data_IF_309988855787
#
_entry.id   IF_309988855787
#
_cell.length_a   1.000
_cell.length_b   1.000
_cell.length_c   1.000
_cell.angle_alpha   90.00
_cell.angle_beta   90.00
_cell.angle_gamma   90.00
#
_symmetry.space_group_name_H-M   'P 1'
#
loop_
_entity.id
_entity.type
_entity.pdbx_description
1 polymer ?
#
# COMPACT_ATOMS: atom_id res chain seq x y z
N UNK A 1 -3.97 19.71 56.39
CA UNK A 1 -4.98 20.11 55.22
C UNK A 1 -3.62 20.25 53.97
N UNK A 2 -2.30 20.25 54.05
CA UNK A 2 -1.01 20.24 53.31
C UNK A 2 -0.48 19.19 52.65
N UNK A 3 -0.72 17.87 53.40
CA UNK A 3 -0.31 16.48 53.08
C UNK A 3 -0.98 15.77 52.36
N UNK A 4 -2.10 15.84 52.54
CA UNK A 4 -3.34 15.04 51.26
C UNK A 4 -3.20 15.44 49.56
N UNK A 5 -2.76 17.05 49.36
CA UNK A 5 -2.80 17.35 48.02
C UNK A 5 -1.24 16.95 47.40
N UNK A 6 -0.64 16.60 47.90
CA UNK A 6 0.47 16.13 47.08
C UNK A 6 0.62 14.77 46.94
N UNK A 7 0.20 13.36 47.73
CA UNK A 7 -0.07 12.06 47.73
C UNK A 7 -0.85 12.22 46.44
N UNK A 8 -2.18 12.61 46.51
CA UNK A 8 -3.08 12.95 45.18
C UNK A 8 -2.20 12.91 44.26
N UNK A 9 -1.44 14.06 44.00
CA UNK A 9 -0.69 14.50 42.76
C UNK A 9 0.28 13.64 42.14
N UNK A 10 0.80 13.05 43.07
CA UNK A 10 2.03 12.13 42.36
C UNK A 10 1.67 10.98 41.93
N UNK A 11 -0.12 10.12 42.68
CA UNK A 11 -0.82 9.20 42.60
C UNK A 11 -1.19 9.07 41.03
N UNK A 12 -1.76 10.55 40.21
CA UNK A 12 -2.23 10.84 39.16
C UNK A 12 -0.67 10.96 38.49
N UNK A 13 0.19 11.72 38.52
CA UNK A 13 1.30 11.50 37.51
C UNK A 13 2.05 10.29 37.35
N UNK A 14 1.60 9.45 38.27
CA UNK A 14 2.19 7.33 37.97
C UNK A 14 1.36 7.23 37.29
N UNK A 15 -0.17 7.22 37.61
CA UNK A 15 -0.85 6.87 36.42
C UNK A 15 -0.66 7.20 35.50
N UNK A 16 -0.59 8.97 35.24
CA UNK A 16 -0.72 9.21 34.05
C UNK A 16 0.65 8.85 32.97
N UNK A 17 2.34 8.59 33.99
CA UNK A 17 3.00 7.78 33.45
C UNK A 17 2.81 6.06 33.11
N UNK A 18 2.02 5.24 33.39
CA UNK A 18 1.18 3.97 32.84
C UNK A 18 0.38 3.46 31.78
N UNK A 19 0.22 4.49 31.21
CA UNK A 19 -0.38 4.33 29.93
C UNK A 19 0.77 3.89 29.03
N UNK A 20 1.26 2.69 29.24
CA UNK A 20 1.88 1.68 28.52
C UNK A 20 0.60 1.89 27.22
N UNK A 21 0.74 2.21 26.38
CA UNK A 21 -0.41 1.65 25.30
C UNK A 21 0.79 0.29 25.16
N UNK A 22 -0.22 -0.69 25.39
CA UNK A 22 0.09 -2.14 24.83
C UNK A 22 -0.53 -1.97 23.64
N UNK A 23 0.15 -1.69 22.00
CA UNK A 23 0.07 -1.50 21.19
C UNK A 23 0.02 -3.18 20.98
N UNK A 24 -1.05 -3.82 20.20
CA UNK A 24 -1.30 -5.42 20.13
C UNK A 24 -0.30 -6.38 19.98
N UNK A 25 0.42 -6.78 20.97
CA UNK A 25 0.72 -8.65 20.23
C UNK A 25 0.61 -8.72 19.02
N UNK A 26 -0.60 -8.72 17.95
CA UNK A 26 -0.86 -8.69 16.53
C UNK A 26 -0.77 -8.00 15.97
N UNK A 27 0.08 -8.82 14.91
CA UNK A 27 0.25 -7.92 13.30
C UNK A 27 -0.98 -8.50 12.23
N UNK A 28 -1.30 -7.83 11.25
CA UNK A 28 -1.27 -8.44 10.22
C UNK A 28 -0.71 -9.05 9.63
N UNK A 29 -1.12 -9.86 8.51
CA UNK A 29 0.10 -10.44 7.82
C UNK A 29 -1.06 -11.22 6.29
N UNK A 30 -0.75 -10.56 4.93
CA UNK A 30 -0.80 -11.09 4.43
C UNK A 30 -0.78 -12.69 3.86
N UNK A 31 -1.37 -13.25 3.49
CA UNK A 31 -1.15 -15.06 3.00
C UNK A 31 -0.85 -15.26 1.36
N UNK A 32 -1.38 -13.88 0.81
CA UNK A 32 -1.14 -14.14 -1.02
C UNK A 32 -1.13 -12.25 -1.26
N UNK A 33 -0.55 -11.92 -2.05
CA UNK A 33 -0.66 -10.80 -2.80
C UNK A 33 -1.80 -10.93 -3.42
N UNK A 34 -2.77 -11.72 -3.75
CA UNK A 34 -4.04 -11.35 -4.49
C UNK A 34 -5.00 -12.19 -3.20
N UNK A 35 -6.12 -11.31 -3.45
CA UNK A 35 -7.32 -11.43 -2.54
C UNK A 35 -7.71 -11.06 -1.15
N UNK A 36 -6.89 -10.11 -0.71
CA UNK A 36 -6.87 -9.65 0.62
C UNK A 36 -7.08 -10.45 2.10
N UNK A 37 -6.39 -11.52 1.49
CA UNK A 37 -6.41 -12.79 2.23
C UNK A 37 -5.43 -12.35 3.71
N UNK A 38 -6.17 -11.73 4.82
CA UNK A 38 -4.83 -11.26 5.76
C UNK A 38 -5.42 -12.63 7.17
N UNK A 39 -4.67 -12.75 7.85
CA UNK A 39 -4.30 -13.23 9.40
C UNK A 39 -4.02 -12.96 10.10
N UNK A 40 -4.21 -12.15 10.98
CA UNK A 40 -4.25 -11.91 12.47
C UNK A 40 -2.94 -12.70 13.09
N UNK A 41 -1.73 -12.73 13.56
CA UNK A 41 -0.83 -13.31 13.60
C UNK A 41 -0.39 -12.54 15.01
N UNK A 42 0.60 -13.58 15.75
CA UNK A 42 1.55 -12.85 17.03
C UNK A 42 2.79 -12.34 16.80
N UNK A 43 2.93 -10.64 17.00
CA UNK A 43 3.97 -10.11 16.99
C UNK A 43 4.34 -9.51 18.25
N UNK A 44 4.83 -10.47 19.30
CA UNK A 44 5.52 -9.59 20.50
C UNK A 44 6.43 -8.44 20.34
N UNK A 45 6.09 -7.53 21.71
CA UNK A 45 7.10 -6.43 21.71
C UNK A 45 8.33 -7.07 22.07
N UNK A 46 9.56 -6.94 21.36
CA UNK A 46 10.56 -6.81 21.45
C UNK A 46 11.90 -6.07 21.85
N UNK A 47 12.54 -5.99 21.98
CA UNK A 47 13.74 -5.06 22.96
C UNK A 47 14.86 -5.53 21.24
N UNK A 48 15.02 -4.15 20.47
CA UNK A 48 15.93 -3.89 19.45
C UNK A 48 17.87 -4.53 20.15
N UNK A 49 17.93 -4.30 21.65
CA UNK A 49 19.21 -4.89 21.43
C UNK A 49 19.54 -6.68 22.00
N UNK A 50 17.93 -7.04 21.98
CA UNK A 50 18.23 -8.47 22.30
C UNK A 50 17.62 -9.24 21.04
N UNK A 51 17.53 -8.84 20.04
CA UNK A 51 17.19 -9.17 18.68
C UNK A 51 18.32 -9.83 17.40
N UNK A 52 18.27 -10.57 16.63
CA UNK A 52 18.86 -10.87 15.65
C UNK A 52 18.22 -10.17 14.90
N UNK A 53 17.20 -8.63 14.66
CA UNK A 53 16.62 -8.18 14.19
C UNK A 53 16.84 -6.61 13.93
N UNK A 54 18.84 -6.75 14.43
CA UNK A 54 19.63 -5.88 13.63
C UNK A 54 19.06 -5.11 12.42
N UNK A 55 18.39 -3.46 12.54
CA UNK A 55 18.43 -3.05 11.29
C UNK A 55 19.70 -3.54 10.27
N UNK A 56 19.52 -3.69 9.68
CA UNK A 56 20.09 -4.95 8.33
C UNK A 56 20.88 -3.13 7.64
N UNK A 57 21.85 -2.31 8.15
CA UNK A 57 22.21 -1.13 7.78
C UNK A 57 23.21 -1.93 6.70
N UNK A 58 23.30 -1.75 5.79
CA UNK A 58 24.22 -1.38 4.76
C UNK A 58 24.91 -0.28 4.63
N UNK A 59 26.57 -0.52 5.35
CA UNK A 59 27.10 0.82 4.87
C UNK A 59 27.11 1.27 3.41
N UNK A 60 26.47 1.79 2.54
CA UNK A 60 26.88 2.00 1.54
C UNK A 60 26.57 1.39 0.56
N UNK A 61 25.21 0.57 0.34
CA UNK A 61 24.63 -0.11 -0.75
C UNK A 61 23.81 0.78 -1.97
N UNK A 62 24.26 0.54 -3.10
CA UNK A 62 23.60 1.46 -4.57
C UNK A 62 22.60 0.99 -4.25
N UNK A 63 21.81 -0.25 -3.61
CA UNK A 63 20.60 -0.72 -3.76
C UNK A 63 20.30 -1.21 -2.16
N UNK A 64 19.47 -0.89 -1.89
CA UNK A 64 18.45 -1.36 -0.41
C UNK A 64 17.67 -1.95 -0.55
N UNK A 65 17.01 -2.58 -1.51
CA UNK A 65 16.02 -3.53 -1.79
C UNK A 65 16.79 -5.06 -2.00
N UNK A 66 16.51 -5.83 -1.06
CA UNK A 66 16.77 -7.48 -1.46
C UNK A 66 16.08 -8.69 -1.86
N UNK A 67 15.51 -9.30 -2.85
CA UNK A 67 14.94 -10.18 -3.36
C UNK A 67 15.08 -11.10 -2.89
N UNK A 68 14.13 -11.94 -2.59
CA UNK A 68 14.21 -13.35 -2.30
C UNK A 68 13.24 -13.88 -3.59
N UNK A 69 13.90 -14.28 -4.61
CA UNK A 69 13.23 -14.43 -5.95
C UNK A 69 13.03 -16.07 -6.09
N UNK A 70 11.44 -16.56 -6.35
CA UNK A 70 11.32 -17.63 -6.70
C UNK A 70 10.59 -17.89 -7.94
N UNK A 71 10.89 -18.26 -8.92
CA UNK A 71 10.89 -18.73 -10.48
C UNK A 71 10.31 -19.99 -10.30
N UNK A 72 8.93 -20.26 -10.84
CA UNK A 72 8.19 -21.58 -10.97
C UNK A 72 8.09 -21.79 -11.85
N UNK A 73 8.67 -21.24 -13.35
CA UNK A 73 8.41 -21.60 -14.52
C UNK A 73 9.65 -22.67 -15.21
N UNK A 74 10.08 -23.62 -15.93
CA UNK A 74 11.12 -24.28 -16.42
C UNK A 74 12.08 -23.00 -17.40
N UNK A 75 11.45 -22.11 -17.94
CA UNK A 75 12.47 -20.85 -18.47
C UNK A 75 13.59 -20.19 -17.74
N UNK A 76 14.51 -20.82 -17.55
CA UNK A 76 15.73 -20.25 -16.67
C UNK A 76 16.39 -18.81 -17.26
N UNK A 77 16.22 -18.84 -18.32
CA UNK A 77 16.75 -17.60 -19.30
C UNK A 77 15.63 -16.26 -18.87
N UNK A 78 14.25 -16.69 -19.26
CA UNK A 78 13.31 -15.22 -18.84
C UNK A 78 13.55 -15.38 -17.24
N UNK A 79 13.76 -16.18 -16.24
CA UNK A 79 13.66 -16.12 -15.16
C UNK A 79 14.69 -15.06 -14.35
N UNK A 80 16.09 -15.23 -15.12
CA UNK A 80 17.46 -14.42 -14.76
C UNK A 80 16.90 -12.70 -15.26
N UNK A 81 16.17 -12.71 -16.47
CA UNK A 81 15.34 -11.39 -16.96
C UNK A 81 14.82 -11.08 -15.74
N UNK A 82 13.58 -11.45 -15.31
CA UNK A 82 13.19 -11.15 -14.42
C UNK A 82 13.46 -11.07 -12.98
N UNK A 83 14.70 -11.78 -12.57
CA UNK A 83 15.60 -11.51 -11.12
C UNK A 83 16.34 -9.98 -11.16
N UNK A 84 16.97 -9.83 -12.58
CA UNK A 84 17.75 -9.04 -12.85
C UNK A 84 16.70 -7.13 -12.87
N UNK A 85 15.69 -7.39 -13.29
CA UNK A 85 14.48 -6.71 -13.30
C UNK A 85 14.40 -6.07 -12.18
N UNK A 86 13.94 -7.21 -10.95
CA UNK A 86 13.74 -6.60 -9.28
C UNK A 86 14.80 -5.77 -8.60
N UNK A 87 16.49 -6.14 -9.05
CA UNK A 87 17.68 -5.66 -8.66
C UNK A 87 17.26 -4.28 -9.36
N UNK A 88 17.35 -4.22 -10.99
CA UNK A 88 16.75 -2.75 -10.99
C UNK A 88 15.84 -2.01 -10.60
N UNK A 89 14.77 -1.93 -10.60
CA UNK A 89 13.50 -1.72 -9.05
C UNK A 89 14.03 -1.32 -8.13
N UNK A 90 14.82 -2.43 -7.33
CA UNK A 90 15.19 -1.31 -6.45
C UNK A 90 16.59 -0.67 -6.13
N UNK A 91 16.78 -0.67 -7.36
CA UNK A 91 17.94 0.36 -7.26
C UNK A 91 16.95 2.05 -7.66
N UNK A 92 16.80 2.17 -8.56
CA UNK A 92 15.33 2.92 -8.80
C UNK A 92 14.46 3.65 -7.35
N UNK A 93 14.24 2.84 -6.55
CA UNK A 93 13.85 2.78 -4.96
C UNK A 93 14.97 3.88 -4.16
N UNK A 94 15.85 3.04 -4.29
CA UNK A 94 16.94 3.53 -3.40
C UNK A 94 17.34 4.88 -4.21
N UNK A 95 17.36 5.41 -5.12
CA UNK A 95 17.72 6.50 -5.92
C UNK A 95 16.31 7.40 -5.53
N UNK A 96 15.09 7.33 -4.47
CA UNK A 96 14.16 7.66 -5.11
C UNK A 96 14.49 8.11 -2.99
N UNK A 97 14.62 7.10 -2.15
CA UNK A 97 14.25 6.97 -0.89
C UNK A 97 15.67 7.02 -0.25
N UNK A 98 15.69 7.86 1.14
CA UNK A 98 16.95 7.30 2.02
C UNK A 98 16.18 6.57 3.10
N UNK A 99 16.83 5.47 2.35
CA UNK A 99 15.88 3.75 3.36
C UNK A 99 17.31 3.87 4.23
N UNK A 100 16.84 3.36 5.45
CA UNK A 100 17.34 3.25 6.82
C UNK A 100 17.66 1.83 7.56
N UNK A 101 16.73 0.75 6.27
CA UNK A 101 17.24 -0.64 6.45
C UNK A 101 16.61 -0.64 5.34
N UNK A 102 17.30 -2.31 5.54
CA UNK A 102 16.96 -2.95 3.98
C UNK A 102 15.63 -3.26 4.29
N UNK A 103 15.04 -3.34 2.62
CA UNK A 103 13.46 -3.86 2.55
C UNK A 103 13.72 -5.28 1.71
N UNK A 104 12.85 -6.05 2.49
CA UNK A 104 13.36 -7.61 1.98
C UNK A 104 11.73 -7.87 1.57
N UNK A 105 11.85 -8.37 -0.13
CA UNK A 105 10.60 -8.98 -0.79
C UNK A 105 10.72 -10.21 -1.25
N UNK A 106 10.06 -10.68 -0.93
CA UNK A 106 9.29 -12.40 -1.55
C UNK A 106 8.91 -12.32 -2.56
N UNK A 107 9.36 -12.58 -3.77
CA UNK A 107 9.05 -11.86 -4.93
C UNK A 107 8.67 -13.25 -5.94
N UNK A 108 7.69 -13.99 -6.66
CA UNK A 108 7.47 -14.97 -7.28
C UNK A 108 7.26 -14.76 -8.63
N UNK A 109 7.56 -15.87 -9.90
CA UNK A 109 6.95 -15.46 -11.04
C UNK A 109 6.76 -16.79 -11.43
N UNK A 110 5.04 -16.96 -11.88
CA UNK A 110 4.30 -17.75 -11.78
C UNK A 110 3.26 -17.77 -12.92
N UNK A 111 2.77 -18.80 -13.39
CA UNK A 111 1.76 -18.71 -14.81
C UNK A 111 0.39 -18.39 -13.97
N UNK A 112 -0.43 -17.42 -13.44
CA UNK A 112 -1.71 -17.43 -13.15
C UNK A 112 -2.66 -17.89 -13.23
N UNK A 113 -2.68 -18.29 -14.74
CA UNK A 113 -3.83 -19.46 -14.89
C UNK A 113 -3.94 -20.66 -14.30
N UNK A 114 -2.67 -21.02 -14.16
CA UNK A 114 -2.41 -22.69 -13.90
C UNK A 114 -2.39 -22.41 -12.37
N UNK A 115 -2.14 -21.39 -11.63
CA UNK A 115 -2.43 -21.60 -10.38
C UNK A 115 -3.17 -20.86 -9.70
N UNK A 116 -3.80 -19.80 -10.03
CA UNK A 116 -4.66 -19.13 -9.50
C UNK A 116 -6.33 -19.05 -10.16
N UNK A 117 -6.07 -19.65 -11.10
CA UNK A 117 -6.86 -19.81 -12.43
C UNK A 117 -7.94 -18.68 -12.92
N UNK A 118 -6.84 -17.93 -12.73
CA UNK A 118 -7.07 -16.72 -13.53
C UNK A 118 -6.75 -16.21 -14.71
N UNK A 119 -6.91 -16.88 -15.98
CA UNK A 119 -6.97 -17.18 -17.37
C UNK A 119 -7.11 -15.75 -17.77
N UNK A 120 -6.18 -14.99 -18.84
CA UNK A 120 -6.11 -13.93 -19.43
C UNK A 120 -7.28 -13.65 -20.25
N UNK A 121 -8.63 -13.83 -20.11
CA UNK A 121 -9.96 -14.23 -20.86
C UNK A 121 -10.34 -12.80 -21.60
N UNK A 122 -10.31 -11.71 -20.75
CA UNK A 122 -10.87 -10.63 -20.68
C UNK A 122 -10.07 -9.11 -20.08
N UNK A 123 -9.40 -9.57 -19.06
CA UNK A 123 -8.44 -8.54 -18.71
C UNK A 123 -7.24 -9.56 -18.09
N UNK A 124 -5.60 -8.90 -18.37
CA UNK A 124 -4.68 -9.36 -18.32
C UNK A 124 -4.32 -8.93 -16.85
N UNK A 125 -3.58 -9.70 -15.98
CA UNK A 125 -3.29 -9.23 -14.61
C UNK A 125 -1.66 -8.99 -14.88
N UNK A 126 -0.90 -8.36 -14.96
CA UNK A 126 0.24 -8.51 -14.97
C UNK A 126 1.21 -8.74 -14.18
N UNK A 127 0.97 -8.23 -12.48
CA UNK A 127 1.29 -8.49 -11.25
C UNK A 127 0.20 -8.02 -9.73
N UNK A 128 0.48 -8.39 -8.81
CA UNK A 128 0.32 -7.91 -7.66
C UNK A 128 1.06 -7.92 -6.37
N UNK A 129 1.70 -6.85 -5.76
CA UNK A 129 2.29 -6.53 -4.80
C UNK A 129 1.65 -5.65 -3.31
N UNK A 130 2.00 -5.96 -2.38
CA UNK A 130 1.47 -5.44 -1.39
C UNK A 130 2.40 -5.73 -0.14
N UNK A 131 2.33 -5.12 0.87
CA UNK A 131 3.07 -5.14 2.27
C UNK A 131 2.92 -6.66 2.70
N UNK A 132 3.81 -7.25 3.18
CA UNK A 132 4.08 -8.68 3.53
C UNK A 132 3.21 -8.55 5.24
N UNK A 133 3.40 -7.62 6.12
CA UNK A 133 3.44 -7.64 7.04
C UNK A 133 2.69 -6.20 7.56
N UNK A 134 1.76 -6.01 8.43
CA UNK A 134 0.90 -4.68 8.85
C UNK A 134 1.14 -4.46 10.11
N UNK A 135 1.74 -3.31 10.48
CA UNK A 135 2.09 -3.25 11.65
C UNK A 135 0.97 -2.19 12.80
N UNK A 136 0.09 -2.82 13.29
CA UNK A 136 -0.95 -1.80 14.09
C UNK A 136 0.17 -0.89 14.85
N UNK A 137 -0.03 0.64 14.44
CA UNK A 137 0.37 1.72 15.31
C UNK A 137 -0.52 2.78 15.94
N UNK A 138 -0.19 3.35 16.96
CA UNK A 138 -1.06 4.23 17.37
C UNK A 138 -0.10 5.75 17.26
N UNK A 139 -0.10 6.56 16.43
CA UNK A 139 0.71 7.99 16.38
C UNK A 139 -0.05 8.39 18.13
N UNK A 140 1.31 8.73 18.93
CA UNK A 140 1.09 9.66 20.39
C UNK A 140 0.31 11.15 20.02
N UNK A 141 0.18 11.73 18.61
CA UNK A 141 -0.66 12.71 18.69
C UNK A 141 -2.12 12.49 18.54
N UNK A 142 -2.42 11.34 18.25
CA UNK A 142 -3.63 10.99 17.54
C UNK A 142 -4.16 9.79 18.26
N UNK A 143 -5.31 9.82 18.83
CA UNK A 143 -6.38 8.16 19.96
C UNK A 143 -6.59 7.52 18.49
N UNK A 144 -6.06 7.21 17.39
CA UNK A 144 -6.30 6.09 16.54
C UNK A 144 -5.11 5.37 16.06
N UNK A 145 -5.56 3.48 15.94
CA UNK A 145 -4.59 3.04 15.42
C UNK A 145 -4.56 3.06 14.23
N UNK A 146 -3.48 2.73 13.62
CA UNK A 146 -3.43 2.31 12.02
C UNK A 146 -2.58 1.07 11.74
N UNK A 147 -2.75 0.86 10.69
CA UNK A 147 -2.18 -0.55 10.19
C UNK A 147 -0.78 0.58 9.34
N UNK A 148 0.54 -0.03 9.61
CA UNK A 148 1.78 0.35 9.01
C UNK A 148 2.57 -0.41 8.08
N UNK A 149 2.44 -0.36 6.72
CA UNK A 149 3.69 -1.57 6.50
C UNK A 149 5.10 -1.65 6.76
N UNK A 150 5.10 -2.62 7.16
CA UNK A 150 6.49 -3.21 7.49
C UNK A 150 7.44 -2.58 6.68
N UNK A 151 7.34 -2.64 5.59
CA UNK A 151 8.42 -1.79 4.55
C UNK A 151 8.71 -0.09 5.32
N UNK A 152 7.60 0.54 5.85
CA UNK A 152 6.93 1.95 6.19
C UNK A 152 7.82 2.32 7.85
N UNK A 153 7.19 1.23 8.24
CA UNK A 153 7.73 1.16 9.60
C UNK A 153 8.95 1.01 10.31
N UNK A 154 9.81 0.20 9.54
CA UNK A 154 11.08 -0.03 9.65
C UNK A 154 11.79 1.33 9.82
N UNK A 155 11.41 1.88 8.69
CA UNK A 155 12.36 3.69 8.13
C UNK A 155 11.82 4.82 9.18
N UNK A 156 11.25 4.60 10.22
CA UNK A 156 10.81 5.55 11.50
C UNK A 156 11.70 5.34 12.28
N UNK A 157 11.86 6.59 13.25
CA UNK A 157 12.32 6.75 14.36
C UNK A 157 11.72 6.09 15.33
N UNK A 158 11.43 5.05 15.53
CA UNK A 158 10.87 4.42 16.76
C UNK A 158 11.93 4.10 17.67
N UNK A 159 11.01 4.08 19.60
CA UNK A 159 11.77 3.45 20.53
C UNK A 159 12.76 2.27 20.04
N UNK A 160 13.56 1.95 21.51
CA UNK A 160 14.02 0.40 21.61
C UNK A 160 13.21 -0.68 21.58
N UNK A 161 12.10 -0.80 21.91
CA UNK A 161 10.44 -1.43 21.94
C UNK A 161 9.95 -1.25 21.07
N UNK A 162 9.66 -2.58 19.49
CA UNK A 162 9.03 -2.68 18.54
C UNK A 162 8.47 -3.50 18.51
N UNK A 163 6.82 -4.02 17.57
CA UNK A 163 6.72 -5.13 17.57
C UNK A 163 7.64 -6.49 17.07
N UNK A 164 7.58 -7.50 16.97
CA UNK A 164 8.60 -8.74 15.93
C UNK A 164 8.33 -8.16 14.43
N UNK A 165 8.97 -8.41 13.85
CA UNK A 165 9.07 -8.12 12.30
C UNK A 165 8.90 -9.30 11.92
N UNK A 166 8.32 -9.46 10.46
CA UNK A 166 7.94 -10.57 9.55
C UNK A 166 9.16 -10.33 8.89
N UNK A 167 9.64 -12.08 8.72
CA UNK A 167 10.95 -11.90 7.68
C UNK A 167 10.97 -11.32 6.34
N UNK A 168 9.65 -10.80 5.71
CA UNK A 168 9.77 -10.04 4.24
C UNK A 168 8.92 -8.94 4.97
N UNK A 169 9.20 -7.85 3.88
CA UNK A 169 8.32 -6.03 3.94
C UNK A 169 7.56 -6.38 3.08
N UNK A 170 7.97 -6.83 1.62
CA UNK A 170 6.90 -7.04 0.71
C UNK A 170 6.90 -8.43 0.17
N UNK A 171 5.69 -8.73 -0.81
CA UNK A 171 4.91 -10.15 -1.26
C UNK A 171 4.79 -9.56 -2.31
N UNK A 172 5.52 -10.15 -3.38
CA UNK A 172 4.61 -9.48 -5.04
C UNK A 172 5.06 -11.10 -5.69
N UNK A 173 3.96 -10.75 -6.54
CA UNK A 173 4.00 -11.97 -7.77
C UNK A 173 3.69 -11.56 -9.18
N UNK A 174 4.12 -12.02 -10.29
CA UNK A 174 4.10 -11.45 -11.01
C UNK A 174 3.63 -12.74 -12.12
N UNK A 175 3.05 -12.45 -13.42
CA UNK A 175 2.39 -13.27 -14.12
C UNK A 175 3.19 -13.92 -15.42
N UNK A 176 3.58 -15.00 -15.42
CA UNK A 176 4.71 -15.80 -16.18
C UNK A 176 4.01 -15.87 -17.44
N UNK A 177 2.35 -16.01 -17.28
CA UNK A 177 1.75 -15.84 -18.72
C UNK A 177 1.16 -14.98 -19.24
N UNK A 178 2.43 -13.69 -19.76
CA UNK A 178 2.58 -12.29 -20.31
C UNK A 178 3.20 -12.35 -21.34
N UNK A 179 3.40 -11.28 -22.07
CA UNK A 179 4.35 -10.98 -23.30
C UNK A 179 4.94 -9.74 -22.37
N UNK A 180 6.08 -9.75 -21.79
CA UNK A 180 7.19 -8.78 -21.10
C UNK A 180 7.97 -8.12 -22.39
N UNK A 181 8.31 -6.76 -22.42
CA UNK A 181 9.67 -6.52 -22.93
C UNK A 181 10.66 -6.25 -21.68
N UNK A 182 12.18 -6.76 -22.08
CA UNK A 182 13.15 -6.25 -21.18
C UNK A 182 14.11 -5.18 -21.43
N UNK A 183 14.26 -4.45 -20.88
CA UNK A 183 15.82 -3.64 -21.72
C UNK A 183 16.95 -4.43 -22.05
N UNK A 184 17.34 -3.89 -23.35
CA UNK A 184 18.33 -4.48 -24.12
C UNK A 184 17.20 -5.16 -25.28
N UNK A 185 15.86 -5.82 -24.96
CA UNK A 185 15.43 -6.13 -26.13
C UNK A 185 14.89 -5.02 -27.53
N UNK A 186 14.36 -5.87 -28.65
CA UNK A 186 14.89 -4.85 -29.77
C UNK A 186 13.48 -3.57 -29.74
N UNK A 187 13.32 -2.87 -30.16
CA UNK A 187 12.67 -1.70 -30.40
C UNK A 187 12.12 -1.42 -31.80
N UNK A 188 11.09 -1.09 -31.84
CA UNK A 188 9.83 -0.56 -31.13
C UNK A 188 9.07 -1.64 -30.26
N UNK A 189 9.10 -1.24 -28.57
CA UNK A 189 8.43 -2.41 -27.81
C UNK A 189 6.59 -3.24 -28.67
N UNK A 190 6.60 -4.25 -28.59
CA UNK A 190 5.42 -4.75 -29.58
C UNK A 190 4.06 -4.63 -28.92
N UNK A 191 3.37 -4.59 -29.69
CA UNK A 191 1.91 -3.52 -29.00
C UNK A 191 0.86 -4.64 -27.61
N UNK A 192 1.15 -6.03 -27.20
CA UNK A 192 1.30 -6.73 -26.78
C UNK A 192 2.13 -6.59 -25.77
N UNK A 193 3.20 -6.55 -25.97
CA UNK A 193 4.13 -5.98 -24.60
C UNK A 193 3.73 -4.79 -23.55
N UNK A 194 4.41 -5.25 -22.31
CA UNK A 194 4.47 -4.36 -21.17
C UNK A 194 6.00 -4.60 -20.63
N UNK A 195 6.59 -3.20 -20.49
CA UNK A 195 8.14 -2.97 -19.60
C UNK A 195 7.85 -3.80 -18.23
N UNK A 196 8.49 -4.83 -18.32
CA UNK A 196 8.59 -5.43 -17.31
C UNK A 196 8.99 -4.79 -15.53
N UNK A 197 9.74 -3.65 -16.12
CA UNK A 197 10.44 -2.49 -14.90
C UNK A 197 9.23 -1.77 -15.00
N UNK A 198 8.76 -1.46 -15.47
CA UNK A 198 7.62 -0.50 -15.22
C UNK A 198 7.02 -1.58 -14.09
N UNK A 199 5.99 -2.47 -14.73
CA UNK A 199 5.47 -3.17 -13.83
C UNK A 199 5.81 -3.80 -12.18
N UNK A 200 6.78 -4.11 -12.22
CA UNK A 200 7.86 -4.15 -11.12
C UNK A 200 7.77 -2.60 -9.96
N UNK A 201 8.27 -1.89 -10.52
CA UNK A 201 8.47 -0.51 -9.87
C UNK A 201 7.47 -0.43 -9.19
N UNK A 202 5.98 0.05 -10.64
CA UNK A 202 4.49 0.27 -9.70
C UNK A 202 4.36 -1.06 -8.73
N UNK A 203 4.44 -2.29 -8.59
CA UNK A 203 4.16 -2.92 -7.53
C UNK A 203 4.94 -2.95 -6.14
N UNK A 204 6.22 -2.57 -6.63
CA UNK A 204 6.95 -2.77 -5.33
C UNK A 204 6.19 -1.23 -4.47
N UNK A 205 5.71 -0.11 -5.35
CA UNK A 205 5.40 1.19 -4.67
C UNK A 205 3.99 0.81 -4.18
N UNK A 206 2.78 0.00 -4.25
CA UNK A 206 2.25 -0.70 -3.93
C UNK A 206 2.70 -1.22 -2.26
N UNK A 207 3.75 -2.20 -2.25
CA UNK A 207 4.14 -2.65 -1.24
C UNK A 207 4.88 -1.82 0.08
N UNK A 208 5.29 -0.69 -0.46
CA UNK A 208 6.11 0.77 0.20
C UNK A 208 5.05 1.23 0.83
N UNK A 209 3.61 1.03 0.21
CA UNK A 209 2.61 1.63 1.02
C UNK A 209 1.33 2.57 0.36
N UNK A 210 1.51 2.96 -1.00
CA UNK A 210 0.47 3.14 -2.12
C UNK A 210 -0.54 2.56 -2.16
N UNK A 211 -1.74 2.41 -1.21
CA UNK A 211 -2.63 1.05 -0.98
C UNK A 211 -3.79 2.60 0.02
N UNK A 212 -5.21 1.50 0.08
CA UNK A 212 -5.83 2.03 1.03
C UNK A 212 -7.14 0.95 1.40
N UNK A 213 -7.64 1.23 2.67
CA UNK A 213 -8.41 -0.17 3.09
C UNK A 213 -9.52 -0.03 2.74
N UNK A 214 -10.06 0.89 1.58
CA UNK A 214 -10.97 1.19 1.57
C UNK A 214 -11.22 0.31 0.10
N UNK A 215 -12.43 -0.76 0.08
CA UNK A 215 -12.83 -1.40 -0.63
C UNK A 215 -14.60 -1.90 -0.47
N UNK A 216 -15.17 -2.55 -1.70
CA UNK A 216 -16.65 -2.99 -1.29
C UNK A 216 -16.51 -4.35 -0.94
N UNK A 217 -15.97 -4.37 0.25
CA UNK A 217 -15.49 -6.42 0.93
C UNK A 217 -16.40 -6.90 0.82
N UNK A 218 -17.92 -6.42 0.93
CA UNK A 218 -19.36 -6.95 1.63
C UNK A 218 -20.04 -7.61 -0.11
N UNK A 219 -19.55 -6.65 -1.49
CA UNK A 219 -19.84 -6.67 -2.64
C UNK A 219 -21.22 -6.56 -2.59
N UNK A 220 -21.86 -5.56 -2.10
CA UNK A 220 -23.09 -4.95 -1.89
C UNK A 220 -22.94 -3.65 -2.50
N UNK A 221 -22.35 -3.25 -3.22
CA UNK A 221 -22.09 -1.89 -3.51
C UNK A 221 -22.04 -0.77 -2.69
N UNK A 222 -20.97 -1.05 -1.37
CA UNK A 222 -20.96 -0.10 -0.24
C UNK A 222 -19.72 -0.16 0.09
N UNK A 223 -18.57 1.45 -0.25
CA UNK A 223 -17.09 0.84 0.50
C UNK A 223 -16.60 1.42 1.76
N UNK A 224 -16.32 0.07 2.52
CA UNK A 224 -15.87 0.35 3.98
C UNK A 224 -14.75 0.33 3.91
N UNK A 225 -13.96 0.75 5.21
CA UNK A 225 -12.47 0.24 5.06
C UNK A 225 -12.06 -1.34 5.79
N UNK A 226 -10.98 -1.41 5.65
CA UNK A 226 -10.98 -3.45 6.05
C UNK A 226 -11.84 -3.61 6.77
N UNK A 227 -12.26 -4.85 7.32
CA UNK A 227 -12.43 -5.68 8.10
C UNK A 227 -11.36 -5.89 9.02
N UNK A 228 -11.65 -6.04 10.31
CA UNK A 228 -10.49 -6.93 11.10
C UNK A 228 -11.29 -7.25 12.61
N UNK A 229 -10.53 -7.95 12.90
CA UNK A 229 -11.00 -7.97 14.55
C UNK A 229 -10.14 -7.59 15.76
N UNK A 230 -10.35 -7.73 16.93
CA UNK A 230 -9.38 -7.71 18.22
C UNK A 230 -9.51 -8.56 18.93
N UNK A 231 -8.27 -9.11 19.42
CA UNK A 231 -8.08 -10.07 20.40
C UNK A 231 -7.98 -9.36 21.22
N UNK A 232 -8.29 -9.60 22.55
CA UNK A 232 -7.95 -8.77 23.85
C UNK A 232 -6.05 -8.76 24.43
N UNK A 233 -5.81 -7.95 24.61
CA UNK A 233 -4.24 -8.05 25.13
C UNK A 233 -3.95 -9.01 26.23
N UNK A 234 -3.40 -10.03 26.16
CA UNK A 234 -3.19 -10.73 27.61
C UNK A 234 -2.57 -10.26 28.98
N UNK A 235 -3.67 -10.47 29.64
CA UNK A 235 -2.99 -9.51 30.90
C UNK A 235 -1.74 -9.99 31.46
N UNK A 236 -1.03 -9.23 32.28
CA UNK A 236 0.32 -10.08 32.63
C UNK A 236 0.02 -10.95 33.63
N UNK A 237 0.15 -12.36 33.67
CA UNK A 237 0.25 -13.26 34.15
C UNK A 237 -1.18 -13.91 33.84
N UNK A 238 -1.50 -13.85 32.91
CA UNK A 238 -2.87 -14.94 32.58
C UNK A 238 -2.74 -16.23 31.43
N UNK A 239 -2.75 -17.38 31.77
CA UNK A 239 -2.41 -18.40 31.12
C UNK A 239 -3.64 -18.56 30.00
N UNK A 240 -3.48 -18.36 29.15
CA UNK A 240 -3.91 -18.37 27.61
C UNK A 240 -4.64 -20.12 27.78
N UNK A 241 -5.98 -20.75 27.96
CA UNK A 241 -6.50 -21.43 27.34
C UNK A 241 -6.67 -21.35 25.53
N UNK A 242 -6.01 -22.41 25.24
CA UNK A 242 -6.81 -22.06 23.59
C UNK A 242 -7.99 -21.95 23.40
N UNK A 243 -8.60 -20.88 23.12
CA UNK A 243 -9.61 -20.43 22.36
C UNK A 243 -9.75 -19.25 22.49
N UNK A 244 -8.94 -18.26 21.64
CA UNK A 244 -9.44 -16.80 21.59
C UNK A 244 -10.52 -16.38 20.73
N UNK A 245 -11.14 -16.72 21.63
CA UNK A 245 -12.66 -15.51 20.66
C UNK A 245 -12.53 -14.43 20.57
N UNK A 246 -13.10 -14.04 19.42
CA UNK A 246 -12.65 -12.57 18.68
C UNK A 246 -13.57 -11.69 19.45
N UNK A 247 -13.50 -10.58 20.69
CA UNK A 247 -13.87 -9.79 21.18
C UNK A 247 -14.96 -8.84 20.61
N UNK A 248 -14.68 -8.17 19.89
CA UNK A 248 -15.07 -7.08 18.61
C UNK A 248 -14.21 -7.12 17.43
N UNK A 249 -14.96 -6.91 16.70
CA UNK A 249 -14.79 -6.42 14.95
C UNK A 249 -14.88 -5.40 14.47
N UNK A 250 -14.02 -4.72 14.21
CA UNK A 250 -14.13 -3.32 13.86
C UNK A 250 -13.71 -3.16 12.40
N UNK A 251 -13.57 -1.66 11.46
CA UNK A 251 -13.55 -1.74 10.22
C UNK A 251 -11.69 -0.67 10.68
N UNK A 252 -11.26 -0.89 9.87
CA UNK A 252 -9.51 -0.80 10.39
C UNK A 252 -8.86 -0.02 9.14
N UNK A 253 -7.95 0.83 9.66
CA UNK A 253 -7.57 1.83 8.58
C UNK A 253 -5.91 1.40 8.38
N UNK A 254 -5.65 1.55 6.99
CA UNK A 254 -4.05 1.65 6.51
C UNK A 254 -3.81 3.41 6.80
N UNK A 255 -2.33 3.32 7.35
CA UNK A 255 -2.14 4.88 7.46
C UNK A 255 -1.94 5.47 5.86
N UNK A 256 -2.34 4.90 5.05
CA UNK A 256 -2.32 5.69 3.86
C UNK A 256 -3.44 6.60 3.87
N UNK A 257 -4.70 5.95 4.85
CA UNK A 257 -5.98 6.42 4.88
C UNK A 257 -6.45 7.86 5.35
N UNK A 258 -5.08 7.87 6.27
CA UNK A 258 -4.78 9.43 7.01
C UNK A 258 -4.89 10.30 6.36
N UNK A 259 -4.39 10.64 4.49
CA UNK A 259 -3.96 10.92 3.62
C UNK A 259 -5.53 11.11 3.15
N UNK A 260 -6.63 10.50 2.83
CA UNK A 260 -7.77 10.38 1.77
C UNK A 260 -8.43 11.44 2.26
N UNK A 261 -8.58 12.17 0.87
CA UNK A 261 -9.90 13.44 1.22
C UNK A 261 -10.70 13.34 -0.42
N UNK A 262 -12.07 13.28 0.13
CA UNK A 262 -13.01 14.15 -0.85
C UNK A 262 -12.67 15.67 -1.13
N UNK A 263 -12.42 15.19 -2.67
CA UNK A 263 -11.97 16.66 -3.56
C UNK A 263 -13.12 17.66 -3.33
N UNK A 264 -14.38 17.20 -3.42
CA UNK A 264 -15.93 18.41 -3.72
C UNK A 264 -15.63 19.39 -2.35
N UNK A 265 -15.65 18.51 -1.15
CA UNK A 265 -16.25 19.43 0.32
C UNK A 265 -14.79 19.32 1.19
N UNK A 266 -13.23 18.80 0.35
CA UNK A 266 -12.11 18.66 1.32
C UNK A 266 -12.24 17.99 2.65
N UNK A 267 -13.51 16.91 2.75
CA UNK A 267 -13.33 16.53 4.37
C UNK A 267 -12.76 15.26 4.37
N UNK A 268 -11.71 15.21 4.95
CA UNK A 268 -10.64 13.75 5.11
C UNK A 268 -11.38 12.15 5.49
N UNK A 269 -11.43 11.43 4.79
CA UNK A 269 -12.12 10.18 4.76
C UNK A 269 -11.76 9.42 6.01
N UNK A 270 -11.31 9.72 7.08
CA UNK A 270 -10.88 9.16 7.99
C UNK A 270 -11.80 9.67 8.90
N UNK A 271 -13.00 10.73 8.81
CA UNK A 271 -13.99 11.15 9.57
C UNK A 271 -15.47 10.40 9.10
N UNK A 272 -14.88 9.51 8.05
CA UNK A 272 -16.49 8.58 7.65
C UNK A 272 -16.05 7.44 7.59
N UNK A 273 -15.01 6.88 8.03
CA UNK A 273 -14.25 5.89 8.56
C UNK A 273 -14.80 5.46 10.28
N UNK A 274 -14.96 6.62 10.75
CA UNK A 274 -15.72 6.93 11.84
C UNK A 274 -17.12 6.55 12.63
N UNK A 275 -17.69 6.99 11.55
CA UNK A 275 -19.22 7.23 11.31
C UNK A 275 -19.78 5.69 11.15
N UNK A 276 -18.82 4.65 10.20
CA UNK A 276 -19.35 3.42 9.70
C UNK A 276 -18.50 2.86 10.81
N UNK A 277 -17.70 3.20 11.11
CA UNK A 277 -17.19 2.32 12.63
C UNK A 277 -18.62 2.10 14.02
N UNK A 278 -19.24 3.27 14.10
CA UNK A 278 -20.45 3.11 15.08
C UNK A 278 -21.11 1.70 14.63
N UNK A 279 -21.00 1.18 13.20
CA UNK A 279 -21.82 -0.15 13.35
C UNK A 279 -21.00 -1.12 13.55
N UNK A 280 -21.43 -2.01 14.93
CA UNK A 280 -20.41 -2.86 15.65
C UNK A 280 -21.35 -4.35 15.08
N UNK A 281 -20.13 -5.06 15.02
CA UNK A 281 -20.23 -6.62 14.55
C UNK A 281 -19.22 -7.59 15.38
N UNK A 282 -19.29 -8.71 15.11
CA UNK A 282 -19.11 -9.87 15.68
C UNK A 282 -18.37 -10.86 13.85
N UNK A 283 -17.47 -10.86 13.94
CA UNK A 283 -16.47 -12.05 12.96
C UNK A 283 -16.31 -13.45 14.02
N UNK A 284 -17.09 -14.33 13.87
CA UNK A 284 -16.62 -15.41 14.21
C UNK A 284 -14.88 -16.30 13.71
N UNK A 285 -14.80 -16.01 12.19
CA UNK A 285 -13.71 -16.12 11.70
C UNK A 285 -13.31 -14.78 10.80
N UNK A 286 -12.31 -14.41 10.07
CA UNK A 286 -11.62 -13.18 9.05
C UNK A 286 -12.19 -14.02 7.88
N UNK A 287 -12.42 -15.36 7.81
CA UNK A 287 -13.22 -15.95 6.69
C UNK A 287 -14.30 -15.63 6.03
N UNK A 288 -15.49 -15.43 7.03
CA UNK A 288 -16.55 -15.25 6.97
C UNK A 288 -17.13 -13.97 7.27
N UNK A 289 -17.82 -13.02 6.45
CA UNK A 289 -18.54 -12.33 6.09
C UNK A 289 -20.12 -12.09 6.06
N UNK A 290 -20.43 -13.74 6.09
CA UNK A 290 -21.73 -14.12 5.82
C UNK A 290 -22.62 -13.47 6.77
N UNK A 291 -23.74 -13.32 6.39
CA UNK A 291 -24.06 -12.64 7.59
C UNK A 291 -24.38 -11.21 7.89
N UNK A 292 -22.76 -10.96 7.67
CA UNK A 292 -22.80 -9.38 8.16
C UNK A 292 -23.03 -8.36 7.00
N UNK A 293 -22.90 -9.04 5.82
CA UNK A 293 -23.41 -7.91 4.43
C UNK A 293 -24.94 -7.59 5.12
N UNK A 294 -25.90 -8.24 5.28
CA UNK A 294 -27.28 -8.42 5.15
C UNK A 294 -27.47 -7.50 6.70
N UNK A 295 -27.08 -7.36 8.37
CA UNK A 295 -26.80 -6.58 9.06
C UNK A 295 -26.42 -5.14 8.61
N UNK A 296 -25.14 -5.01 8.05
CA UNK A 296 -24.86 -4.03 7.68
C UNK A 296 -25.86 -3.20 6.47
N UNK A 297 -26.04 -4.12 5.60
CA UNK A 297 -27.12 -3.25 4.56
C UNK A 297 -28.36 -2.89 5.74
N UNK A 298 -29.19 -3.36 6.57
CA UNK A 298 -29.59 -2.98 7.27
C UNK A 298 -29.48 -1.55 8.16
N UNK A 299 -28.42 -1.32 8.47
CA UNK A 299 -28.12 -0.55 9.76
C UNK A 299 -27.72 0.95 8.96
N UNK A 300 -27.59 2.28 10.25
CA UNK A 300 -27.65 3.61 9.91
C UNK A 300 -26.27 3.51 8.92
N UNK A 301 -25.56 3.14 9.03
CA UNK A 301 -24.09 3.19 8.25
C UNK A 301 -24.12 2.90 6.58
N UNK A 302 -25.10 2.51 6.11
CA UNK A 302 -25.14 1.77 5.36
C UNK A 302 -24.89 2.73 4.11
N UNK A 303 -26.46 3.85 4.04
CA UNK A 303 -26.08 5.04 3.00
C UNK A 303 -24.95 5.51 3.16
N UNK A 304 -24.02 5.50 4.47
CA UNK A 304 -22.67 6.83 4.12
C UNK A 304 -21.54 5.25 3.32
N UNK A 305 -22.30 4.31 3.15
CA UNK A 305 -20.76 3.48 2.80
C UNK A 305 -21.32 3.66 0.98
N UNK A 306 -22.53 3.34 1.07
CA UNK A 306 -22.80 3.27 -0.26
C UNK A 306 -22.67 4.76 -0.98
N UNK A 307 -22.62 5.88 -0.22
CA UNK A 307 -22.32 7.39 -0.95
C UNK A 307 -20.73 7.29 -1.38
N UNK A 308 -19.96 6.52 -0.25
CA UNK A 308 -18.70 6.56 -0.64
C UNK A 308 -18.41 5.51 -1.91
N UNK A 309 -19.23 4.67 -1.95
CA UNK A 309 -19.25 3.53 -3.38
C UNK A 309 -19.40 4.56 -4.61
N UNK A 310 -20.28 5.55 -4.63
CA UNK A 310 -20.46 6.33 -5.59
C UNK A 310 -20.08 7.01 -5.78
N UNK A 311 -18.93 7.94 -4.86
CA UNK A 311 -18.08 8.90 -4.97
C UNK A 311 -16.71 8.29 -5.34
N UNK A 312 -16.47 7.43 -4.88
CA UNK A 312 -15.51 6.03 -5.82
C UNK A 312 -15.45 6.05 -7.24
N UNK A 313 -16.64 6.12 -8.00
CA UNK A 313 -17.22 6.03 -8.93
C UNK A 313 -17.36 7.81 -9.56
N UNK A 314 -17.23 8.42 -8.78
CA UNK A 314 -17.00 9.83 -9.77
C UNK A 314 -15.42 10.74 -9.91
N UNK A 315 -15.30 10.86 -10.87
CA UNK A 315 -14.11 11.28 -11.67
C UNK A 315 -13.55 11.89 -10.76
N UNK A 316 -12.30 12.36 -10.16
CA UNK A 316 -11.73 13.29 -9.41
C UNK A 316 -12.62 13.72 -8.15
N UNK A 317 -13.14 12.91 -7.60
CA UNK A 317 -13.99 12.88 -6.22
C UNK A 317 -12.99 12.60 -5.16
N UNK A 318 -12.00 11.88 -4.87
CA UNK A 318 -10.71 11.60 -4.26
C UNK A 318 -9.44 11.62 -4.34
N UNK A 319 -8.53 11.97 -3.64
CA UNK A 319 -7.38 11.80 -3.78
C UNK A 319 -6.06 11.75 -2.09
N UNK A 320 -5.13 11.06 -2.56
CA UNK A 320 -4.48 11.84 -0.99
C UNK A 320 -3.99 13.09 -1.38
N UNK A 321 -3.95 13.69 0.31
CA UNK A 321 -2.96 14.86 0.28
C UNK A 321 -1.33 14.05 0.07
N UNK A 322 -0.68 15.42 0.24
CA UNK A 322 0.82 15.58 -0.37
C UNK A 322 1.48 15.54 0.90
N UNK A 323 0.75 16.39 1.81
CA UNK A 323 0.86 17.11 3.11
C UNK A 323 0.25 16.45 4.09
N UNK A 324 0.63 16.54 5.55
CA UNK A 324 -0.10 16.30 7.12
C UNK A 324 -1.13 16.73 6.62
N UNK A 325 -2.76 16.04 6.87
CA UNK A 325 -3.59 16.50 6.67
C UNK A 325 -4.14 17.53 8.23
N UNK A 326 -4.78 18.07 7.64
CA UNK A 326 -5.21 19.68 8.96
C UNK A 326 -7.00 19.64 8.47
N UNK A 327 -8.13 19.62 9.43
CA UNK A 327 -9.51 20.06 9.19
C UNK A 327 -9.02 21.86 9.32
N UNK A 328 -7.75 22.29 9.14
CA UNK A 328 -7.76 24.22 8.45
C UNK A 328 -7.48 24.23 7.24
N UNK A 329 -7.33 23.05 6.03
CA UNK A 329 -6.72 22.92 4.93
C UNK A 329 -7.94 24.19 4.25
N UNK A 330 -7.39 25.07 3.66
CA UNK A 330 -8.22 25.42 2.48
C UNK A 330 -8.10 24.61 1.26
N UNK A 331 -9.51 24.85 0.38
CA UNK A 331 -10.12 24.00 -0.89
C UNK A 331 -8.40 24.62 -1.76
N UNK A 332 -7.81 25.44 -1.63
CA UNK A 332 -7.09 25.74 -2.70
C UNK A 332 -5.84 25.45 -2.53
N UNK A 333 -5.04 24.79 -1.07
CA UNK A 333 -4.26 23.80 -0.15
C UNK A 333 -4.42 22.64 -0.53
N UNK A 334 -5.39 22.08 -0.79
CA UNK A 334 -6.04 20.95 -0.91
C UNK A 334 -5.27 20.42 -2.53
N UNK A 335 -6.04 21.03 -3.67
CA UNK A 335 -5.98 21.10 -4.68
C UNK A 335 -4.81 21.00 -5.46
N UNK A 336 -3.81 21.62 -4.31
CA UNK A 336 -2.61 22.13 -4.87
C UNK A 336 -1.62 20.81 -4.17
N UNK A 337 -1.91 20.18 -3.43
CA UNK A 337 -1.31 19.08 -2.30
C UNK A 337 -1.93 17.73 -2.56
N UNK A 338 -2.20 17.20 -3.67
CA UNK A 338 -2.94 15.97 -4.29
C UNK A 338 -2.63 15.46 -5.42
N UNK A 339 -2.72 13.65 -4.73
CA UNK A 339 -2.48 12.78 -5.85
C UNK A 339 -3.91 12.64 -6.37
N UNK A 340 -4.30 12.36 -7.29
CA UNK A 340 -6.37 12.26 -7.80
C UNK A 340 -6.58 10.85 -7.80
N UNK A 341 -7.21 10.43 -7.40
CA UNK A 341 -7.24 9.01 -7.17
C UNK A 341 -7.85 8.42 -8.56
N UNK A 342 -7.93 7.43 -9.21
CA UNK A 342 -8.72 6.49 -10.30
C UNK A 342 -9.95 6.21 -9.68
N UNK A 343 -11.03 7.18 -10.21
CA UNK A 343 -12.73 7.29 -9.55
C UNK A 343 -13.64 7.54 -10.84
N UNK A 344 -12.94 7.02 -12.01
CA UNK A 344 -13.58 7.27 -13.38
C UNK A 344 -14.39 6.03 -13.66
N UNK A 345 -13.94 4.49 -12.90
CA UNK A 345 -14.19 3.34 -13.55
C UNK A 345 -15.54 3.05 -13.54
N UNK A 346 -16.31 2.65 -13.97
CA UNK A 346 -18.07 2.63 -13.94
C UNK A 346 -17.83 0.89 -14.47
N UNK A 347 -18.30 0.23 -13.81
CA UNK A 347 -18.60 -0.04 -12.38
C UNK A 347 -17.14 0.03 -11.86
N UNK A 348 -17.56 0.68 -10.44
CA UNK A 348 -16.54 0.01 -9.61
C UNK A 348 -15.87 -0.66 -10.06
N UNK A 349 -14.29 -0.84 -9.62
CA UNK A 349 -13.26 -2.13 -10.01
C UNK A 349 -12.26 -2.05 -9.16
N UNK A 350 -12.88 -3.63 -8.12
CA UNK A 350 -12.25 -3.56 -7.04
C UNK A 350 -10.23 -3.68 -7.26
N UNK A 351 -9.58 -3.12 -6.53
CA UNK A 351 -7.97 -3.17 -6.49
C UNK A 351 -7.72 -2.73 -7.63
N UNK A 352 -8.47 -1.33 -8.19
CA UNK A 352 -8.09 -0.43 -9.39
C UNK A 352 -8.92 0.79 -8.56
N UNK A 353 -10.14 0.87 -8.61
CA UNK A 353 -10.81 2.35 -8.34
C UNK A 353 -10.36 2.73 -6.85
N UNK A 354 -9.85 4.04 -6.77
CA UNK A 354 -9.09 4.32 -5.85
C UNK A 354 -8.01 3.89 -5.00
N UNK A 355 -7.71 2.62 -5.47
CA UNK A 355 -6.32 2.18 -5.31
C UNK A 355 -5.05 2.64 -6.48
N UNK A 356 -5.33 2.95 -7.98
CA UNK A 356 -4.50 3.78 -8.18
C UNK A 356 -5.02 5.70 -8.34
N UNK A 357 -4.06 6.26 -9.67
CA UNK A 357 -4.15 7.46 -9.74
C UNK A 357 -4.84 7.77 -11.18
N UNK A 358 -5.81 8.68 -11.04
CA UNK A 358 -6.04 9.09 -11.95
C UNK A 358 -6.01 9.05 -13.60
N UNK A 359 -6.34 8.04 -14.56
CA UNK A 359 -5.49 8.04 -15.79
C UNK A 359 -5.86 9.06 -17.04
N UNK A 360 -6.53 10.06 -16.95
CA UNK A 360 -6.26 11.07 -17.76
C UNK A 360 -5.72 12.19 -17.35
N UNK A 361 -5.43 12.34 -15.62
CA UNK A 361 -4.77 13.60 -15.39
C UNK A 361 -3.32 13.31 -15.51
N UNK A 362 -3.10 12.14 -14.85
CA UNK A 362 -1.39 11.29 -15.00
C UNK A 362 -0.83 10.84 -16.43
N UNK A 363 -1.28 9.83 -17.38
CA UNK A 363 -0.77 9.33 -18.18
C UNK A 363 -0.18 9.79 -18.92
N UNK A 364 0.02 10.99 -19.53
CA UNK A 364 1.43 12.19 -19.93
C UNK A 364 2.11 12.95 -18.71
N UNK A 365 1.91 12.80 -17.43
CA UNK A 365 2.65 13.59 -16.56
C UNK A 365 4.04 12.68 -16.34
N UNK A 366 4.49 13.17 -15.19
CA UNK A 366 6.08 12.97 -14.55
C UNK A 366 5.48 11.72 -13.59
N UNK A 367 3.81 11.74 -12.67
CA UNK A 367 3.36 10.78 -12.04
C UNK A 367 2.01 9.62 -12.86
N UNK A 368 3.36 9.37 -13.81
CA UNK A 368 2.35 8.39 -14.61
C UNK A 368 2.76 6.71 -14.21
N UNK A 369 3.56 6.62 -12.92
CA UNK A 369 3.93 5.30 -12.48
C UNK A 369 2.62 4.66 -12.10
N UNK A 370 1.69 4.91 -11.37
CA UNK A 370 0.64 4.69 -10.60
C UNK A 370 -1.03 4.65 -11.04
N UNK A 371 -0.83 4.38 -12.40
CA UNK A 371 -2.04 4.23 -12.99
C UNK A 371 -3.10 2.66 -13.04
N UNK A 372 -3.47 2.56 -13.09
CA UNK A 372 -4.58 0.78 -12.86
C UNK A 372 -4.28 0.54 -14.37
N UNK A 373 -3.78 1.00 -15.27
CA UNK A 373 -3.69 0.38 -16.65
C UNK A 373 -2.16 1.22 -17.27
N UNK A 374 -1.65 -0.19 -18.16
CA UNK A 374 0.20 -0.31 -18.46
C UNK A 374 -0.39 0.84 -20.13
N UNK A 375 0.11 1.88 -19.98
CA UNK A 375 0.46 2.66 -21.31
C UNK A 375 1.53 1.97 -22.28
N UNK A 376 0.21 1.75 -23.31
CA UNK A 376 0.57 1.07 -24.48
C UNK A 376 1.61 1.02 -24.99
N UNK A 377 2.55 0.50 -25.75
CA UNK A 377 3.80 0.47 -27.04
C UNK A 377 5.05 1.51 -26.17
N UNK A 378 4.94 2.05 -25.30
CA UNK A 378 6.21 2.50 -24.84
C UNK A 378 6.75 1.94 -23.23
N UNK A 379 8.45 1.83 -23.39
CA UNK A 379 9.05 1.66 -22.16
C UNK A 379 9.24 2.44 -21.23
N UNK A 380 9.85 2.22 -20.38
CA UNK A 380 9.62 3.14 -18.87
C UNK A 380 10.58 4.53 -19.26
N UNK A 381 11.68 4.16 -19.80
CA UNK A 381 12.81 4.83 -20.39
C UNK A 381 12.06 6.02 -21.92
N UNK A 382 11.31 5.26 -22.57
CA UNK A 382 10.86 6.06 -23.16
C UNK A 382 9.64 7.24 -22.44
N UNK A 383 8.40 6.43 -21.97
CA UNK A 383 8.00 7.61 -20.72
C UNK A 383 8.50 8.40 -20.13
N UNK A 384 9.22 8.25 -19.34
CA UNK A 384 10.28 8.65 -18.71
C UNK A 384 10.87 10.05 -19.31
N UNK A 385 11.70 10.05 -20.84
CA UNK A 385 11.99 11.14 -21.59
C UNK A 385 11.06 12.17 -22.52
N UNK A 386 9.76 11.21 -22.31
CA UNK A 386 8.11 12.02 -22.63
C UNK A 386 7.96 12.96 -21.99
N UNK A 387 8.06 12.76 -20.58
CA UNK A 387 7.78 13.46 -19.81
C UNK A 387 8.61 14.22 -19.24
N UNK A 388 9.92 14.17 -19.61
CA UNK A 388 10.60 14.75 -18.77
C UNK A 388 11.45 14.24 -17.34
N UNK A 389 11.36 13.01 -16.93
CA UNK A 389 11.02 13.03 -15.55
C UNK A 389 12.58 12.30 -15.57
N UNK A 390 12.91 11.67 -16.81
CA UNK A 390 14.49 11.27 -16.74
C UNK A 390 15.75 11.45 -15.48
N UNK A 391 16.00 12.44 -15.66
CA UNK A 391 16.80 12.84 -15.05
C UNK A 391 16.33 14.03 -13.35
N UNK A 392 14.95 13.92 -13.03
CA UNK A 392 14.80 14.83 -12.28
C UNK A 392 13.71 14.34 -11.13
N UNK A 393 13.20 13.29 -11.58
CA UNK A 393 11.92 11.96 -10.80
C UNK A 393 11.82 10.80 -11.04
N UNK A 394 12.59 10.31 -12.10
CA UNK A 394 12.69 8.90 -12.22
C UNK A 394 11.37 8.35 -12.76
N UNK A 395 10.85 6.95 -12.27
CA UNK A 395 9.35 6.67 -12.37
C UNK A 395 9.03 7.65 -11.36
N UNK A 396 9.30 7.32 -10.27
CA UNK A 396 8.77 7.86 -8.96
C UNK A 396 8.09 9.26 -9.03
N UNK A 397 7.31 9.78 -9.74
CA UNK A 397 6.58 11.14 -9.31
C UNK A 397 6.85 12.16 -8.81
N UNK A 398 7.29 13.18 -8.93
CA UNK A 398 6.78 14.87 -7.66
C UNK A 398 6.11 14.46 -6.55
N UNK A 399 4.41 14.20 -7.12
CA UNK A 399 3.75 14.28 -6.19
C UNK A 399 3.78 12.67 -5.48
N UNK A 400 4.03 11.45 -6.54
CA UNK A 400 4.09 10.51 -5.45
C UNK A 400 5.17 10.73 -4.43
N UNK A 401 6.30 11.35 -5.03
CA UNK A 401 7.70 11.80 -3.66
C UNK A 401 7.04 12.19 -2.31
N UNK A 402 6.02 12.91 -2.75
CA UNK A 402 5.08 14.14 -1.39
C UNK A 402 4.27 13.23 -0.85
N UNK A 403 3.80 12.07 -1.31
CA UNK A 403 2.89 11.31 -0.46
C UNK A 403 4.07 10.37 0.23
N UNK A 404 4.71 9.77 -0.34
CA UNK A 404 5.90 9.04 0.53
C UNK A 404 6.53 9.73 1.41
N UNK A 405 7.09 10.81 1.28
CA UNK A 405 7.27 11.47 2.47
C UNK A 405 6.76 11.92 3.44
N UNK A 406 5.28 12.06 2.78
CA UNK A 406 4.36 12.54 4.19
C UNK A 406 3.73 11.24 4.90
N UNK A 407 4.01 9.59 3.75
CA UNK A 407 3.88 8.42 4.77
C UNK A 407 4.61 8.18 6.13
N UNK A 408 6.04 8.96 5.60
CA UNK A 408 7.15 8.70 6.47
C UNK A 408 8.78 8.02 6.14
N UNK A 409 8.35 7.94 4.83
CA UNK A 409 9.95 7.52 4.15
C UNK A 409 10.88 8.68 4.64
N UNK A 410 12.13 9.37 4.29
CA UNK A 410 13.13 10.03 3.67
C UNK A 410 13.13 10.11 2.44
N UNK A 411 12.91 11.11 1.86
CA UNK A 411 12.94 11.08 0.41
C UNK A 411 14.17 11.94 0.07
N UNK A 412 14.75 11.55 -1.13
CA UNK A 412 15.90 12.16 -1.43
C UNK A 412 15.59 13.38 -2.15
N UNK A 413 16.23 14.69 -1.69
CA UNK A 413 16.07 16.16 -2.40
C UNK A 413 16.50 15.82 -3.98
N UNK A 414 17.65 14.88 -3.98
CA UNK A 414 18.38 15.39 -5.63
C UNK A 414 18.11 13.70 -5.94
N UNK A 415 17.73 13.77 -7.21
CA UNK A 415 18.00 12.54 -7.87
C UNK A 415 18.93 12.58 -8.57
N UNK A 416 19.43 11.04 -9.04
CA UNK A 416 20.51 10.23 -10.15
C UNK A 416 19.99 9.39 -10.94
N UNK A 417 20.01 9.31 -12.22
CA UNK A 417 19.43 7.92 -12.79
C UNK A 417 20.50 6.74 -11.93
N UNK A 418 19.98 5.60 -11.48
CA UNK A 418 20.85 4.19 -11.07
C UNK A 418 21.49 3.60 -11.87
N UNK A 419 20.80 3.76 -13.12
CA UNK A 419 20.87 3.57 -14.63
C UNK A 419 20.16 3.90 -15.67
N UNK A 420 21.15 3.62 -17.30
CA UNK A 420 20.29 4.44 -18.62
C UNK A 420 19.49 3.33 -18.82
N UNK A 421 18.51 3.80 -19.02
CA UNK A 421 17.49 3.02 -19.59
C UNK A 421 17.07 3.82 -21.58
N UNK A 422 17.05 2.87 -22.29
CA UNK A 422 16.35 2.81 -23.51
C UNK A 422 15.20 4.03 -24.23
N UNK A 423 15.39 5.01 -24.52
CA UNK A 423 14.68 5.65 -24.55
C UNK A 423 14.18 6.25 -26.05
N UNK A 424 14.71 5.74 -26.66
CA UNK A 424 14.15 6.19 -28.52
C UNK A 424 13.31 6.74 -28.62
N UNK A 425 12.95 7.61 -28.97
CA UNK A 425 11.94 8.58 -29.34
C UNK A 425 10.55 7.78 -30.17
N UNK A 426 9.55 7.97 -29.30
CA UNK A 426 8.19 6.97 -30.07
C UNK A 426 7.39 7.95 -31.36
N UNK A 427 7.88 8.23 -32.30
CA UNK A 427 7.28 9.13 -33.35
C UNK A 427 5.20 8.94 -32.94
N UNK A 428 4.99 10.08 -32.64
CA UNK A 428 3.58 10.67 -32.17
C UNK A 428 3.38 9.79 -30.94
N UNK A 429 4.02 9.53 -29.81
CA UNK A 429 3.52 8.49 -29.00
C UNK A 429 2.21 9.47 -28.20
N UNK A 430 1.05 8.96 -28.38
CA UNK A 430 -0.31 9.24 -27.76
C UNK A 430 -1.20 8.22 -27.12
N UNK A 431 -0.73 8.29 -25.67
CA UNK A 431 -1.64 7.25 -24.87
C UNK A 431 -3.39 6.79 -24.93
N UNK A 432 -3.56 7.87 -25.23
CA UNK A 432 -4.86 7.94 -24.94
C UNK A 432 -6.10 7.18 -26.64
N UNK A 433 -4.93 6.66 -27.30
CA UNK A 433 -5.65 6.27 -28.77
C UNK A 433 -6.11 4.58 -28.41
N UNK A 434 -5.14 3.97 -27.44
CA UNK A 434 -5.43 2.12 -27.53
C UNK A 434 -5.63 2.00 -25.49
N UNK A 435 -6.61 2.11 -24.82
CA UNK A 435 -6.95 1.72 -23.89
C UNK A 435 -7.25 -0.15 -23.96
N UNK A 436 -6.19 -0.87 -23.84
CA UNK A 436 -6.58 -2.03 -23.29
C UNK A 436 -7.02 -2.31 -22.40
N UNK A 437 -7.62 -3.71 -22.12
CA UNK A 437 -7.93 -3.81 -20.85
C UNK A 437 -6.90 -4.90 -19.87
N UNK A 438 -5.96 -4.15 -20.27
CA UNK A 438 -4.68 -4.60 -19.28
C UNK A 438 -4.41 -3.96 -17.90
N UNK A 439 -4.86 -4.70 -16.47
CA UNK A 439 -4.79 -4.28 -15.79
C UNK A 439 -3.27 -4.14 -14.97
N UNK A 440 -2.61 -3.16 -14.59
CA UNK A 440 -1.55 -3.62 -14.03
C UNK A 440 -1.28 -4.66 -12.72
N UNK A 441 -2.34 -4.11 -12.04
CA UNK A 441 -2.31 -4.67 -10.14
C UNK A 441 -3.98 -4.66 -10.06
N UNK A 442 -4.16 -6.23 -9.59
CA UNK A 442 -5.73 -6.43 -8.80
C UNK A 442 -5.23 -6.21 -7.52
N UNK A 443 -4.96 -5.25 -6.77
CA UNK A 443 -4.99 -5.87 -4.62
C UNK A 443 -6.92 -6.24 -4.56
N UNK A 444 -7.01 -7.45 -4.95
CA UNK A 444 -8.22 -7.63 -4.91
C UNK A 444 -8.61 -8.08 -3.22
#
# INVERSE_FOLDING_TARGET
>A
MKILSTTLFVVVLELICLVQITVSEKCLEYISPFYQKTKMIDCPMIHSKDSKDKRQTSSKSDNMITVDFQCLIDDKQLCKKVEQVFITAGKFITATLNLKSIISVNAQFLDFCKTYGKCDKDVIILGAAGPARMIPYQDPKENKIRFYPQALYKQMNFPIEHPEFGPNEIMATFNSNTSYWFEGDPLPMLEKQSDMLYVVIHEMIHGLGFTTSWDDYFGIKALTPAIGGTTKPPTPGEITSQSDELQSSQFFELISDKFLVLLPSGKLVSSIADEINKFQFKIETLSSTDGIASEFSASPQFPIAKNMYNTAMTHGAMGFLTIPPSDQLTREQILNNVIILETSLIPYQHGSSVAHTDFDTYVNSSDFLMLFTYPKTATLGQIMSAVGSTNTTGPIGPKLRLLLGSLGYEVKKEYTPPVKLSNIPIKNYNPLIHITKIIITIMI
#
